data_IF_919654938167
#
_entry.id   IF_919654938167
#
_cell.length_a   1.000
_cell.length_b   1.000
_cell.length_c   1.000
_cell.angle_alpha   90.00
_cell.angle_beta   90.00
_cell.angle_gamma   90.00
#
_symmetry.space_group_name_H-M   'P 1'
#
loop_
_entity.id
_entity.type
_entity.pdbx_description
1 polymer ?
#
# COMPACT_ATOMS: atom_id res chain seq x y z
N UNK A 1 0.89 -8.95 16.84
CA UNK A 1 2.06 -8.18 15.68
C UNK A 1 1.50 -6.91 15.65
N UNK A 2 2.73 -6.29 15.41
CA UNK A 2 2.37 -4.82 15.01
C UNK A 2 2.74 -4.01 13.63
N UNK A 3 1.36 -3.58 12.78
CA UNK A 3 2.15 -3.17 11.23
C UNK A 3 1.49 -1.94 11.44
N UNK A 4 2.60 -0.94 10.03
CA UNK A 4 2.62 -0.14 10.03
C UNK A 4 1.84 -0.22 8.45
N UNK A 5 0.53 0.36 8.66
CA UNK A 5 -0.51 1.02 7.21
C UNK A 5 -0.37 2.40 6.89
N UNK A 6 0.20 2.30 5.68
CA UNK A 6 0.41 3.79 4.66
C UNK A 6 -1.16 4.27 4.01
N UNK A 7 -1.70 5.60 3.96
CA UNK A 7 -2.83 5.70 3.21
C UNK A 7 -4.44 4.89 3.80
N UNK A 8 -4.45 4.56 5.31
CA UNK A 8 -5.03 3.87 6.38
C UNK A 8 -6.47 4.96 6.46
N UNK A 9 -6.79 5.96 5.74
CA UNK A 9 -7.99 6.64 6.42
C UNK A 9 -9.47 6.05 5.64
N UNK A 10 -9.30 5.36 3.97
CA UNK A 10 -9.95 4.78 3.21
C UNK A 10 -9.89 3.96 2.54
N UNK A 11 -10.97 3.20 1.78
CA UNK A 11 -10.42 2.08 0.45
C UNK A 11 -9.62 1.17 0.98
N UNK A 12 -8.98 0.65 0.22
CA UNK A 12 -8.06 -0.37 0.22
C UNK A 12 -7.19 -0.71 2.01
N UNK A 13 -6.69 0.57 2.00
CA UNK A 13 -5.93 0.75 3.19
C UNK A 13 -6.98 0.82 4.48
N UNK A 14 -7.56 1.07 4.70
CA UNK A 14 -8.91 1.35 5.49
C UNK A 14 -9.23 -0.25 5.58
N UNK A 15 -9.82 -1.01 4.75
CA UNK A 15 -9.88 -2.35 4.40
C UNK A 15 -8.97 -3.03 5.35
N UNK A 16 -7.52 -3.18 4.90
CA UNK A 16 -6.31 -3.76 5.23
C UNK A 16 -6.47 -3.53 6.85
N UNK A 17 -6.47 -1.98 7.11
CA UNK A 17 -6.61 -1.91 9.15
C UNK A 17 -7.96 -3.06 9.72
N UNK A 18 -8.91 -2.91 8.93
CA UNK A 18 -9.94 -3.37 9.65
C UNK A 18 -9.57 -5.48 9.59
N UNK A 19 -9.22 -5.93 8.36
CA UNK A 19 -9.00 -7.25 8.56
C UNK A 19 -7.52 -7.23 9.65
N UNK A 20 -6.63 -6.63 9.59
CA UNK A 20 -5.66 -7.22 10.63
C UNK A 20 -6.16 -6.86 12.31
N UNK A 21 -6.94 -6.03 12.58
CA UNK A 21 -7.74 -5.26 13.47
C UNK A 21 -8.68 -6.82 14.35
N UNK A 22 -9.45 -6.98 13.05
CA UNK A 22 -10.17 -8.73 13.12
C UNK A 22 -9.08 -10.13 13.74
N UNK A 23 -7.99 -9.68 13.04
CA UNK A 23 -6.75 -10.98 13.32
C UNK A 23 -6.24 -10.85 14.78
N UNK A 24 -6.80 -9.70 15.46
CA UNK A 24 -5.96 -9.41 16.72
C UNK A 24 -4.70 -8.94 17.02
N UNK A 25 -4.17 -7.72 15.38
CA UNK A 25 -3.13 -7.28 15.54
C UNK A 25 -3.45 -5.77 15.92
N UNK A 26 -2.11 -5.30 16.57
CA UNK A 26 -2.16 -4.06 16.14
C UNK A 26 -1.53 -3.09 15.23
N UNK A 27 -2.20 -2.06 14.58
CA UNK A 27 -2.06 -1.15 13.65
C UNK A 27 -1.89 0.13 14.25
N UNK A 28 -0.75 0.53 13.40
CA UNK A 28 -0.24 2.23 13.09
C UNK A 28 0.00 2.36 11.78
N UNK A 29 -1.82 3.30 12.15
CA UNK A 29 -2.40 3.92 10.44
C UNK A 29 -1.96 5.46 9.93
N UNK A 30 -1.34 5.89 9.34
CA UNK A 30 -0.75 6.70 8.60
C UNK A 30 -1.85 7.57 7.82
N UNK A 31 -1.99 8.35 7.50
CA UNK A 31 -2.65 9.27 6.44
C UNK A 31 -2.94 10.91 6.88
N UNK A 32 -3.49 11.81 5.50
CA UNK A 32 -3.56 13.31 5.64
C UNK A 32 -4.70 13.48 6.66
N UNK A 33 -5.56 12.61 6.49
CA UNK A 33 -6.63 13.18 7.68
C UNK A 33 -7.77 11.86 7.99
N UNK A 34 -8.75 11.97 8.89
CA UNK A 34 -9.64 10.86 8.88
C UNK A 34 -10.86 10.54 7.48
N UNK A 35 -11.34 9.65 7.65
CA UNK A 35 -12.68 9.47 7.20
C UNK A 35 -13.59 8.99 8.22
N UNK A 36 -14.95 9.29 8.28
CA UNK A 36 -16.06 8.74 9.68
C UNK A 36 -16.21 7.30 9.68
N UNK A 37 -15.52 6.87 8.71
CA UNK A 37 -15.22 4.99 8.65
C UNK A 37 -14.11 4.91 9.43
N UNK A 38 -12.91 5.45 9.24
CA UNK A 38 -11.99 5.37 10.19
C UNK A 38 -12.27 5.78 11.25
N UNK A 39 -12.77 6.52 11.69
CA UNK A 39 -13.10 7.13 12.84
C UNK A 39 -13.86 6.07 13.70
N UNK A 40 -14.63 5.63 13.20
CA UNK A 40 -15.20 4.29 13.62
C UNK A 40 -14.69 3.22 13.95
N UNK A 41 -14.37 3.24 13.25
CA UNK A 41 -12.96 1.40 13.31
C UNK A 41 -12.17 1.98 14.44
N UNK A 42 -11.70 3.59 14.53
CA UNK A 42 -10.74 3.65 15.81
C UNK A 42 -11.76 3.31 16.88
N UNK A 43 -12.94 4.36 17.05
CA UNK A 43 -13.35 3.99 18.67
C UNK A 43 -13.81 2.61 19.03
N UNK A 44 -14.21 1.72 17.88
CA UNK A 44 -14.28 0.32 18.13
C UNK A 44 -12.71 -0.05 18.77
N UNK A 45 -11.66 0.34 18.22
CA UNK A 45 -10.24 -0.29 18.33
C UNK A 45 -9.34 0.29 18.94
N UNK A 46 -9.74 1.04 20.12
CA UNK A 46 -8.64 1.99 20.78
C UNK A 46 -7.73 2.06 21.14
N UNK A 47 -7.08 0.62 21.78
CA UNK A 47 -6.11 0.04 22.41
C UNK A 47 -5.21 -0.91 21.46
N UNK A 48 -5.84 -0.89 20.11
CA UNK A 48 -5.30 -1.31 19.12
C UNK A 48 -5.09 -0.84 17.52
N UNK A 49 -5.72 -0.12 17.47
CA UNK A 49 -5.73 1.33 15.92
C UNK A 49 -4.91 2.45 16.53
N UNK A 50 -3.80 2.50 16.11
CA UNK A 50 -3.20 3.92 16.93
C UNK A 50 -2.85 4.81 15.54
N UNK A 51 -3.44 6.36 15.30
CA UNK A 51 -3.38 7.19 14.10
C UNK A 51 -2.39 8.13 14.12
N UNK A 52 -1.82 8.53 13.42
CA UNK A 52 -0.97 10.37 13.43
C UNK A 52 -1.56 10.56 11.87
N UNK A 53 -2.04 11.69 11.60
CA UNK A 53 -1.49 12.55 10.37
C UNK A 53 -0.35 13.12 9.69
N UNK A 54 -0.21 12.42 8.51
CA UNK A 54 1.29 13.00 8.08
C UNK A 54 0.89 13.04 6.44
N UNK A 55 1.72 14.28 5.91
CA UNK A 55 1.82 14.64 4.81
C UNK A 55 2.75 13.56 3.98
N UNK A 56 2.53 12.45 3.31
CA UNK A 56 3.65 11.39 2.93
C UNK A 56 4.13 12.38 1.18
N UNK A 57 4.21 13.58 1.45
CA UNK A 57 4.69 14.01 0.31
C UNK A 57 5.88 14.50 0.16
N UNK A 58 6.32 14.73 1.60
CA UNK A 58 7.54 15.12 2.37
C UNK A 58 8.27 14.07 2.85
N UNK A 59 8.98 13.63 1.72
CA UNK A 59 10.03 12.68 2.25
C UNK A 59 11.00 12.09 3.05
N UNK A 60 11.36 13.56 3.03
CA UNK A 60 12.83 13.80 3.73
C UNK A 60 12.63 13.70 5.43
N UNK A 61 10.74 14.58 5.51
CA UNK A 61 10.58 14.08 7.36
C UNK A 61 10.43 12.67 7.83
N UNK A 62 10.30 11.78 6.51
CA UNK A 62 9.47 10.41 7.54
C UNK A 62 10.20 9.52 8.64
N UNK A 63 11.93 10.13 8.80
CA UNK A 63 12.38 9.75 9.55
C UNK A 63 12.02 10.17 11.00
N UNK A 64 11.43 11.82 11.16
CA UNK A 64 10.96 12.37 12.23
C UNK A 64 9.49 12.09 12.54
N UNK A 65 8.82 12.18 11.48
CA UNK A 65 7.53 12.45 11.55
C UNK A 65 6.89 10.68 11.95
N UNK A 66 7.37 10.00 11.32
CA UNK A 66 6.62 8.36 11.68
C UNK A 66 8.17 7.65 12.72
N UNK A 67 9.62 7.54 12.63
CA UNK A 67 9.71 6.59 13.40
C UNK A 67 10.91 7.06 14.40
N UNK A 68 10.29 8.34 14.24
CA UNK A 68 10.95 9.27 16.16
C UNK A 68 9.67 9.90 16.48
N UNK A 69 8.76 10.27 16.34
CA UNK A 69 7.22 11.28 17.28
C UNK A 69 6.33 10.05 17.01
N UNK A 70 6.28 8.88 16.34
CA UNK A 70 5.23 7.87 16.07
C UNK A 70 5.31 6.55 16.65
N UNK A 71 6.34 5.84 15.88
CA UNK A 71 6.58 4.69 16.26
C UNK A 71 7.85 4.35 17.03
N UNK A 72 8.76 5.28 17.21
CA UNK A 72 9.72 5.37 18.38
C UNK A 72 10.57 3.99 18.21
N UNK A 73 11.84 4.39 18.70
CA UNK A 73 12.68 2.75 18.57
C UNK A 73 11.98 1.89 19.69
N UNK A 74 11.78 2.15 20.68
CA UNK A 74 11.17 1.24 21.47
C UNK A 74 9.79 0.30 21.48
N UNK A 75 9.20 0.64 20.54
CA UNK A 75 8.21 -0.17 19.32
C UNK A 75 8.87 -1.05 18.24
N UNK A 76 8.74 -2.59 18.66
CA UNK A 76 8.75 -3.33 17.36
C UNK A 76 7.59 -3.16 16.67
N UNK A 77 8.11 -2.95 14.93
CA UNK A 77 7.49 -3.57 13.43
C UNK A 77 7.56 -5.29 13.40
N UNK A 78 6.32 -5.80 12.68
CA UNK A 78 6.28 -7.43 12.50
C UNK A 78 5.94 -7.09 11.03
N UNK A 79 5.62 -5.72 10.55
CA UNK A 79 5.44 -5.56 9.39
C UNK A 79 5.06 -4.11 8.70
N UNK A 80 5.34 -3.80 7.25
CA UNK A 80 4.76 -2.42 6.57
C UNK A 80 3.68 -2.63 5.68
N UNK A 81 3.08 -1.80 5.71
CA UNK A 81 2.00 -1.83 4.33
C UNK A 81 2.08 -0.54 3.34
N UNK A 82 2.71 -0.20 1.92
CA UNK A 82 2.81 1.03 1.70
C UNK A 82 2.06 0.94 0.43
N UNK A 83 0.61 1.21 1.20
CA UNK A 83 -0.73 1.76 0.56
C UNK A 83 -1.04 3.15 -0.17
N UNK A 84 -0.84 4.10 0.66
CA UNK A 84 -0.55 5.03 0.23
C UNK A 84 -0.57 6.10 -1.48
N UNK A 85 -1.02 6.26 -1.96
CA UNK A 85 -0.80 7.08 -3.65
C UNK A 85 -1.55 7.72 -3.81
N UNK A 86 -1.05 8.47 -4.44
CA UNK A 86 -2.00 9.64 -5.79
C UNK A 86 -1.97 9.31 -7.11
N UNK A 87 -2.83 9.44 -7.43
CA UNK A 87 -3.26 9.49 -8.85
C UNK A 87 -2.91 11.34 -9.80
N UNK A 88 -2.17 10.61 -10.81
CA UNK A 88 -1.52 11.84 -12.00
C UNK A 88 -2.03 11.22 -13.65
N UNK A 89 -3.36 11.73 -13.72
CA UNK A 89 -3.94 10.95 -15.59
C UNK A 89 -3.86 12.04 -16.26
N UNK A 90 -2.85 11.63 -17.46
CA UNK A 90 -3.16 12.26 -18.21
C UNK A 90 -2.43 11.81 -19.66
N UNK A 91 -2.57 12.67 -20.87
CA UNK A 91 -1.88 11.82 -21.63
C UNK A 91 -0.35 12.26 -21.57
N UNK A 92 0.82 11.42 -22.07
CA UNK A 92 2.12 11.58 -22.14
C UNK A 92 2.33 13.16 -22.94
N UNK A 93 1.61 13.51 -23.94
CA UNK A 93 2.25 15.11 -24.54
C UNK A 93 1.88 15.94 -23.50
N UNK A 94 0.97 15.94 -22.47
CA UNK A 94 0.65 16.81 -21.46
C UNK A 94 0.88 16.83 -19.77
N UNK A 95 1.94 15.99 -20.28
CA UNK A 95 2.70 15.71 -18.91
C UNK A 95 3.23 17.03 -18.11
N UNK A 96 2.67 17.01 -16.89
CA UNK A 96 3.18 18.73 -15.95
C UNK A 96 4.54 18.01 -14.66
N UNK A 97 5.65 18.72 -15.05
CA UNK A 97 6.80 18.02 -14.18
C UNK A 97 6.44 17.75 -12.73
N UNK A 98 5.57 19.13 -12.43
CA UNK A 98 5.29 19.43 -11.15
C UNK A 98 4.49 18.53 -10.70
N UNK A 99 3.27 18.12 -11.37
CA UNK A 99 2.44 17.16 -10.81
C UNK A 99 3.25 15.74 -10.75
N UNK A 100 4.19 15.22 -11.62
CA UNK A 100 4.55 13.87 -11.72
C UNK A 100 5.76 14.10 -10.66
N UNK A 101 6.48 14.51 -9.86
CA UNK A 101 7.35 14.67 -9.20
C UNK A 101 6.54 14.77 -7.72
N UNK A 102 5.08 15.47 -7.69
CA UNK A 102 4.55 15.64 -6.29
C UNK A 102 3.80 13.75 -6.04
N UNK A 103 3.78 13.08 -7.49
CA UNK A 103 3.23 11.99 -7.33
C UNK A 103 4.09 11.12 -6.83
N UNK A 104 5.43 11.15 -7.52
CA UNK A 104 6.69 9.99 -7.53
C UNK A 104 6.81 10.88 -5.97
N UNK A 105 6.68 11.71 -5.41
CA UNK A 105 7.24 11.81 -4.10
C UNK A 105 6.52 11.27 -2.93
N UNK A 106 4.86 11.01 -2.84
CA UNK A 106 4.09 9.94 -2.47
C UNK A 106 4.54 8.36 -3.07
N UNK A 107 4.22 8.33 -4.34
CA UNK A 107 4.30 6.81 -4.68
C UNK A 107 5.56 6.12 -4.82
N UNK A 108 6.41 6.71 -4.36
CA UNK A 108 7.55 6.06 -4.86
C UNK A 108 9.07 6.29 -3.74
N UNK A 109 9.68 7.53 -3.56
CA UNK A 109 10.57 8.19 -3.14
C UNK A 109 9.95 8.02 -1.18
N UNK A 110 8.62 8.22 -1.44
CA UNK A 110 8.22 7.76 0.92
C UNK A 110 8.11 6.85 1.05
N UNK A 111 7.71 6.28 0.09
CA UNK A 111 7.68 4.43 0.51
C UNK A 111 8.68 3.60 0.52
N UNK A 112 9.90 3.91 -0.36
CA UNK A 112 11.37 4.08 -0.04
C UNK A 112 11.79 4.30 1.16
N UNK A 113 11.90 5.19 1.32
CA UNK A 113 12.32 6.10 3.25
C UNK A 113 11.48 5.13 4.17
N UNK A 114 10.45 4.91 3.78
CA UNK A 114 9.58 4.32 5.24
C UNK A 114 10.04 2.55 5.13
N UNK A 115 10.11 2.37 4.14
CA UNK A 115 10.97 1.11 4.25
C UNK A 115 12.43 0.76 4.76
N UNK A 116 12.85 1.76 4.61
CA UNK A 116 14.29 1.80 5.08
C UNK A 116 14.40 1.83 6.37
N UNK A 117 13.47 2.68 6.79
CA UNK A 117 13.62 2.61 8.38
C UNK A 117 12.84 1.73 8.77
N UNK A 118 11.34 1.26 8.64
CA UNK A 118 10.77 -0.35 8.76
C UNK A 118 11.85 -1.27 8.66
N UNK A 119 12.75 -1.64 7.51
CA UNK A 119 14.00 -2.73 7.90
C UNK A 119 15.10 -1.87 9.12
N UNK A 120 14.98 -1.20 9.44
CA UNK A 120 16.13 -1.03 10.24
C UNK A 120 15.14 -0.63 11.82
N UNK A 121 14.24 -0.84 12.05
CA UNK A 121 13.74 -0.82 12.81
C UNK A 121 13.11 -2.70 13.00
N UNK A 122 13.41 -3.61 12.39
CA UNK A 122 13.30 -4.64 12.27
C UNK A 122 14.89 -5.56 12.53
N UNK A 123 15.29 -5.10 12.15
CA UNK A 123 16.71 -5.28 12.81
C UNK A 123 17.36 -5.08 13.76
N UNK A 124 16.59 -3.80 14.49
CA UNK A 124 16.91 -3.20 16.10
C UNK A 124 16.57 -4.72 17.05
N UNK A 125 15.48 -4.96 16.42
CA UNK A 125 14.53 -5.68 17.03
C UNK A 125 13.94 -6.63 16.91
N UNK A 126 15.50 -7.47 15.94
CA UNK A 126 15.85 -8.89 15.88
C UNK A 126 13.79 -9.41 15.10
N UNK A 127 13.51 -8.89 14.23
CA UNK A 127 12.09 -8.77 13.73
C UNK A 127 12.61 -9.81 12.25
N UNK A 128 12.06 -10.87 12.16
CA UNK A 128 11.58 -11.09 10.86
C UNK A 128 10.40 -10.86 10.00
N UNK A 129 10.69 -9.55 9.49
CA UNK A 129 9.29 -8.60 9.02
C UNK A 129 8.80 -8.75 7.85
N UNK A 130 7.71 -8.26 7.30
CA UNK A 130 6.89 -8.73 5.89
C UNK A 130 6.58 -7.15 6.07
N UNK A 131 7.25 -6.89 4.42
CA UNK A 131 6.81 -5.82 3.80
C UNK A 131 6.20 -5.65 2.75
N UNK A 132 4.92 -5.46 2.47
CA UNK A 132 3.67 -5.46 1.29
C UNK A 132 3.58 -4.22 0.64
N UNK A 133 3.67 -4.04 -0.96
CA UNK A 133 3.77 -3.04 -1.54
C UNK A 133 2.46 -2.46 -2.52
N UNK A 134 1.23 -2.05 -2.57
CA UNK A 134 0.05 -2.31 -3.04
C UNK A 134 0.58 -1.22 -4.19
N UNK A 135 0.92 -2.29 -5.61
CA UNK A 135 0.88 -1.18 -6.83
C UNK A 135 -0.58 -1.55 -7.38
N UNK A 136 -0.34 -1.93 -8.99
CA UNK A 136 -1.76 -1.23 -9.81
C UNK A 136 -1.21 -2.54 -10.76
N UNK A 137 -2.95 -3.24 -11.59
CA UNK A 137 -2.87 -3.80 -12.88
C UNK A 137 -2.20 -2.30 -13.84
N UNK A 138 -2.49 -1.50 -13.84
CA UNK A 138 -2.11 -0.55 -14.75
C UNK A 138 -0.29 -0.71 -14.64
N UNK A 139 0.14 -1.04 -14.14
CA UNK A 139 1.86 -1.35 -14.50
C UNK A 139 2.41 -2.79 -15.35
N UNK A 140 1.46 -3.24 -16.00
CA UNK A 140 1.27 -4.81 -16.52
C UNK A 140 0.24 -4.41 -17.49
N UNK A 141 -0.71 -3.71 -17.68
CA UNK A 141 -1.57 -3.40 -18.94
C UNK A 141 -1.70 -1.81 -19.46
N UNK A 142 -1.56 -1.31 -20.91
CA UNK A 142 -1.32 -0.46 -21.07
C UNK A 142 -2.78 0.37 -21.40
N UNK A 143 -3.17 1.37 -19.91
CA UNK A 143 -4.14 1.98 -20.25
C UNK A 143 -3.89 3.47 -20.27
N UNK A 144 -4.44 4.00 -21.49
CA UNK A 144 -4.52 5.10 -22.47
C UNK A 144 -4.52 6.32 -21.02
N UNK A 145 -3.46 7.42 -20.80
CA UNK A 145 -3.57 8.72 -19.62
C UNK A 145 -3.22 7.91 -18.65
N UNK A 146 -2.73 6.76 -18.19
CA UNK A 146 -2.12 6.44 -16.99
C UNK A 146 -0.75 6.27 -16.93
N UNK A 147 0.19 6.43 -17.99
CA UNK A 147 1.32 6.13 -18.19
C UNK A 147 2.42 6.65 -17.36
N UNK A 148 1.78 7.78 -16.77
CA UNK A 148 2.71 8.52 -15.41
C UNK A 148 2.97 7.47 -13.74
N UNK A 149 1.34 7.36 -14.07
CA UNK A 149 0.90 6.19 -12.49
C UNK A 149 1.48 5.27 -12.78
N UNK A 150 1.22 4.05 -13.66
CA UNK A 150 1.64 3.15 -14.09
C UNK A 150 3.30 3.15 -13.97
N UNK A 151 4.42 4.21 -14.30
CA UNK A 151 5.69 4.18 -13.87
C UNK A 151 5.84 4.21 -12.93
N UNK A 152 5.03 4.70 -12.09
CA UNK A 152 5.14 4.81 -10.45
C UNK A 152 5.07 3.54 -9.19
N UNK A 153 4.15 3.03 -10.55
CA UNK A 153 3.83 1.71 -9.72
C UNK A 153 4.81 0.71 -9.85
N UNK A 154 5.08 0.26 -11.05
CA UNK A 154 6.51 -0.47 -11.40
C UNK A 154 7.19 -0.11 -10.74
N UNK A 155 7.69 1.13 -10.72
CA UNK A 155 8.78 1.48 -9.84
C UNK A 155 8.67 0.61 -8.36
N UNK A 156 7.83 0.70 -7.95
CA UNK A 156 7.68 -0.11 -6.42
C UNK A 156 8.14 -1.52 -6.52
N UNK A 157 7.20 -2.48 -8.00
CA UNK A 157 7.97 -3.87 -7.97
C UNK A 157 8.85 -4.00 -8.39
N UNK A 158 10.18 -3.40 -8.86
CA UNK A 158 11.07 -3.51 -9.30
C UNK A 158 12.22 -3.56 -7.52
N UNK A 159 11.69 -1.99 -7.12
CA UNK A 159 12.13 -1.95 -5.85
C UNK A 159 12.29 -3.04 -4.47
N UNK A 160 10.73 -3.88 -4.46
CA UNK A 160 10.13 -4.74 -3.81
C UNK A 160 11.50 -6.02 -4.27
N UNK A 161 11.48 -6.13 -5.25
CA UNK A 161 12.25 -7.32 -5.45
C UNK A 161 13.85 -7.23 -4.73
N UNK A 162 14.39 -6.26 -4.92
CA UNK A 162 15.64 -6.09 -4.73
C UNK A 162 15.59 -5.86 -3.28
N UNK A 163 14.91 -4.98 -2.27
CA UNK A 163 14.52 -5.16 -1.08
C UNK A 163 14.36 -6.81 -0.55
N UNK A 164 13.72 -7.76 -1.02
CA UNK A 164 13.51 -8.98 -1.11
C UNK A 164 15.02 -9.72 -0.68
N UNK A 165 15.52 -9.16 -2.06
CA UNK A 165 17.24 -10.20 -2.27
C UNK A 165 18.06 -9.37 -1.37
N UNK A 166 17.78 -8.26 -1.14
CA UNK A 166 19.13 -7.56 0.04
C UNK A 166 18.95 -8.25 1.36
N UNK A 167 17.45 -8.57 1.93
CA UNK A 167 17.06 -8.74 3.37
C UNK A 167 16.52 -9.83 3.86
N UNK A 168 15.99 -11.09 2.89
CA UNK A 168 15.78 -12.31 2.81
C UNK A 168 16.39 -13.07 3.60
N UNK A 169 18.00 -12.98 3.58
CA UNK A 169 19.01 -13.98 4.35
C UNK A 169 18.09 -13.24 6.02
N UNK A 170 18.39 -11.99 6.06
CA UNK A 170 17.82 -11.99 7.81
C UNK A 170 16.15 -12.25 8.08
N UNK A 171 15.39 -12.75 6.83
CA UNK A 171 13.96 -13.27 7.44
C UNK A 171 12.82 -12.33 7.45
N UNK A 172 13.53 -10.96 6.29
CA UNK A 172 12.61 -10.11 5.87
C UNK A 172 12.06 -10.10 4.26
N UNK A 173 10.84 -10.64 4.74
CA UNK A 173 10.31 -10.81 3.09
C UNK A 173 10.04 -8.91 2.96
N UNK A 174 9.87 -9.09 1.42
CA UNK A 174 8.76 -7.89 0.34
C UNK A 174 8.57 -8.20 -0.75
N UNK A 175 6.84 -8.04 -0.87
CA UNK A 175 5.58 -8.11 -2.19
C UNK A 175 5.15 -7.38 -2.29
N UNK A 176 4.71 -7.29 -3.72
CA UNK A 176 3.83 -6.70 -3.84
C UNK A 176 2.61 -7.12 -3.87
N UNK A 177 1.62 -6.59 -3.71
CA UNK A 177 0.36 -7.03 -4.06
C UNK A 177 -0.34 -6.20 -5.09
N UNK A 178 -0.67 -6.47 -6.32
CA UNK A 178 -1.42 -5.69 -7.50
C UNK A 178 -2.88 -5.98 -7.93
N UNK A 179 -3.55 -5.22 -7.25
CA UNK A 179 -4.64 -5.08 -7.34
C UNK A 179 -5.41 -4.29 -8.65
N UNK A 180 -6.47 -5.38 -9.52
CA UNK A 180 -7.15 -4.54 -10.57
C UNK A 180 -8.39 -3.56 -10.26
N UNK A 181 -9.47 -3.08 -11.06
CA UNK A 181 -10.25 -1.73 -10.85
C UNK A 181 -10.95 -2.54 -9.82
N UNK A 182 -11.20 -1.36 -8.82
CA UNK A 182 -11.83 -1.10 -7.61
C UNK A 182 -12.92 -0.50 -7.38
N UNK A 183 -13.75 -0.57 -6.86
CA UNK A 183 -14.70 0.69 -6.57
C UNK A 183 -14.50 1.58 -5.37
N UNK A 184 -13.69 2.68 -5.93
CA UNK A 184 -13.03 3.58 -4.35
C UNK A 184 -13.51 4.50 -5.11
N UNK A 185 -13.18 5.71 -4.24
CA UNK A 185 -13.48 7.35 -4.62
C UNK A 185 -12.51 7.65 -5.71
N UNK A 186 -11.24 6.74 -5.90
CA UNK A 186 -10.21 7.07 -6.70
C UNK A 186 -10.92 7.11 -8.03
N UNK A 187 -11.98 5.85 -8.12
CA UNK A 187 -12.51 5.63 -9.75
C UNK A 187 -14.39 6.40 -9.43
N UNK A 188 -14.33 7.24 -8.65
CA UNK A 188 -15.94 8.19 -8.76
C UNK A 188 -16.16 8.69 -9.79
N UNK A 189 -15.26 8.80 -10.66
CA UNK A 189 -15.48 9.90 -12.11
C UNK A 189 -15.90 9.03 -13.30
N UNK A 190 -15.97 7.88 -13.30
CA UNK A 190 -16.01 6.68 -14.59
C UNK A 190 -17.52 6.44 -14.27
N UNK A 191 -18.30 6.66 -15.60
CA UNK A 191 -19.13 6.32 -15.78
C UNK A 191 -19.38 4.95 -15.56
N UNK A 192 -21.51 4.24 -15.34
CA UNK A 192 -21.37 2.99 -15.55
C UNK A 192 -21.36 2.83 -16.68
N UNK A 193 -21.55 2.59 -17.58
CA UNK A 193 -21.01 2.10 -19.47
C UNK A 193 -19.23 2.14 -19.32
N UNK A 194 -18.39 3.08 -18.36
CA UNK A 194 -17.30 2.65 -18.77
C UNK A 194 -16.94 1.84 -17.49
N UNK A 195 -17.49 1.77 -15.83
CA UNK A 195 -17.08 0.49 -15.11
C UNK A 195 -18.10 -0.86 -16.30
N UNK A 196 -18.91 -1.08 -16.86
CA UNK A 196 -19.00 -2.47 -17.48
C UNK A 196 -18.64 -2.48 -18.52
N UNK A 197 -17.28 -1.70 -19.27
CA UNK A 197 -16.35 -1.97 -20.10
C UNK A 197 -15.04 -2.48 -19.78
N UNK A 198 -14.73 -2.19 -18.83
CA UNK A 198 -13.48 -2.83 -17.56
C UNK A 198 -14.52 -4.28 -17.16
N UNK A 199 -15.43 -4.50 -16.68
CA UNK A 199 -15.79 -5.29 -16.00
C UNK A 199 -15.70 -6.84 -16.76
N UNK A 200 -16.23 -6.09 -18.21
CA UNK A 200 -16.46 -7.49 -19.27
C UNK A 200 -14.90 -7.73 -19.98
N UNK A 201 -14.03 -7.17 -19.60
CA UNK A 201 -12.34 -7.46 -19.61
C UNK A 201 -12.10 -8.54 -18.67
N UNK A 202 -12.66 -8.54 -17.22
CA UNK A 202 -12.08 -9.90 -16.65
C UNK A 202 -12.75 -10.67 -16.50
N UNK A 203 -11.82 -12.07 -15.95
CA UNK A 203 -12.20 -13.30 -16.40
C UNK A 203 -13.84 -13.57 -15.17
N UNK A 204 -13.67 -12.58 -14.06
CA UNK A 204 -14.97 -12.90 -13.19
C UNK A 204 -15.91 -12.12 -13.74
N UNK A 205 -15.90 -11.18 -15.01
CA UNK A 205 -16.90 -10.06 -15.45
C UNK A 205 -17.90 -9.28 -14.07
N UNK A 206 -16.39 -9.06 -13.09
CA UNK A 206 -16.49 -7.92 -11.68
C UNK A 206 -15.64 -7.03 -11.29
N UNK A 207 -15.94 -5.98 -10.75
CA UNK A 207 -14.59 -5.53 -10.12
C UNK A 207 -13.92 -6.22 -9.06
N UNK A 208 -12.74 -5.90 -8.71
CA UNK A 208 -11.70 -6.84 -7.46
C UNK A 208 -12.33 -6.30 -6.52
N UNK A 209 -12.93 -7.24 -5.37
CA UNK A 209 -13.20 -7.21 -4.46
C UNK A 209 -11.91 -6.42 -3.15
N UNK A 210 -12.66 -5.31 -2.63
CA UNK A 210 -11.44 -4.71 -2.01
C UNK A 210 -11.18 -5.50 -0.78
N UNK A 211 -12.16 -6.02 0.21
CA UNK A 211 -11.41 -7.30 1.29
C UNK A 211 -10.99 -8.44 0.59
N UNK A 212 -10.59 -8.70 -0.60
CA UNK A 212 -10.13 -9.71 -1.24
C UNK A 212 -9.06 -9.19 -1.34
N UNK A 213 -8.37 -8.14 -1.86
CA UNK A 213 -6.75 -7.50 -1.62
C UNK A 213 -7.31 -7.33 -0.78
N UNK A 214 -7.44 -7.17 0.71
CA UNK A 214 -6.96 -7.03 2.21
C UNK A 214 -7.01 -8.37 2.99
N UNK A 215 -7.65 -9.12 2.69
CA UNK A 215 -7.18 -10.73 2.88
C UNK A 215 -5.68 -11.11 2.26
N UNK A 216 -5.47 -10.74 0.87
CA UNK A 216 -4.33 -11.45 0.42
C UNK A 216 -3.43 -10.41 1.47
N UNK A 217 -3.30 -9.18 1.76
CA UNK A 217 -2.27 -8.62 2.35
C UNK A 217 -2.08 -9.05 3.42
N UNK A 218 -3.39 -9.39 4.83
CA UNK A 218 -2.81 -9.99 5.40
C UNK A 218 -1.95 -11.67 5.49
N UNK A 219 -2.49 -12.30 4.72
CA UNK A 219 -2.10 -13.63 3.93
C UNK A 219 -0.65 -13.69 4.21
N UNK A 220 -0.26 -12.13 3.05
CA UNK A 220 1.26 -12.16 2.43
C UNK A 220 2.12 -11.64 3.89
N UNK A 221 1.52 -10.76 5.05
CA UNK A 221 1.85 -10.49 6.00
C UNK A 221 2.36 -11.43 7.12
N UNK A 222 1.55 -12.79 6.71
CA UNK A 222 1.36 -13.73 8.18
C UNK A 222 2.33 -14.37 7.59
N UNK A 223 2.76 -15.15 8.55
CA UNK A 223 3.97 -16.77 8.79
C UNK A 223 3.58 -17.85 8.05
N UNK A 224 2.07 -17.74 7.42
CA UNK A 224 1.70 -18.70 6.28
C UNK A 224 2.51 -18.47 4.97
N UNK A 225 2.92 -17.13 4.48
CA UNK A 225 3.54 -17.05 3.50
C UNK A 225 4.88 -16.81 3.61
N UNK A 226 5.89 -17.56 4.78
CA UNK A 226 7.24 -17.66 5.12
C UNK A 226 8.45 -17.91 3.62
N UNK A 227 7.50 -18.83 2.85
CA UNK A 227 8.29 -18.92 1.41
C UNK A 227 8.05 -17.97 0.46
N UNK A 228 6.77 -16.65 0.41
CA UNK A 228 6.86 -16.31 -1.07
C UNK A 228 7.60 -14.51 -0.22
N UNK A 229 8.43 -14.10 -1.13
CA UNK A 229 9.21 -13.16 -1.22
C UNK A 229 9.56 -12.63 -2.47
N UNK A 230 9.49 -11.58 -3.06
CA UNK A 230 10.31 -10.98 -4.08
C UNK A 230 9.31 -11.29 -5.31
N UNK A 231 7.81 -11.53 -4.68
CA UNK A 231 6.87 -11.93 -5.91
C UNK A 231 5.78 -10.63 -5.98
N UNK A 232 4.98 -10.46 -7.11
CA UNK A 232 3.70 -9.91 -7.60
C UNK A 232 2.58 -10.50 -7.42
N UNK A 233 1.84 -10.36 -6.78
CA UNK A 233 0.76 -11.20 -6.61
C UNK A 233 -0.76 -10.51 -7.11
N UNK A 234 -1.41 -10.77 -7.75
CA UNK A 234 -2.38 -10.20 -8.69
C UNK A 234 -3.79 -10.56 -8.06
N UNK A 235 -4.40 -9.91 -7.70
CA UNK A 235 -6.40 -9.68 -7.28
C UNK A 235 -6.60 -9.18 -8.29
N UNK A 236 -7.16 -9.43 -9.22
CA UNK A 236 -7.30 -8.70 -10.25
C UNK A 236 -8.74 -8.81 -10.98
N UNK A 237 -9.48 -9.82 -10.39
CA UNK A 237 -10.49 -10.40 -11.18
C UNK A 237 -10.37 -11.42 -12.70
N UNK A 238 -8.75 -11.42 -12.40
CA UNK A 238 -8.88 -12.01 -14.21
C UNK A 238 -8.13 -11.17 -15.03
N UNK A 239 -8.10 -9.47 -14.95
CA UNK A 239 -7.59 -8.69 -15.81
C UNK A 239 -6.44 -9.60 -16.98
N UNK A 240 -5.52 -9.98 -16.08
CA UNK A 240 -4.06 -10.07 -17.08
C UNK A 240 -3.67 -11.78 -16.19
#
# INVERSE_FOLDING_TARGET
MNYLVTGCSRGVGLEICRVLLEQGHTVYGIARGFSNEFQQLQEENQEHLFFKSIDLSDSENVRKSIFKDFISNKLRLDGLVNNAAMAYDDIITNLNLEKLKAMYAVNVFTPMMITKYAIRNMLLHHTQGSIVHISSISAHTGYKGLAMYASSKGALEAFSKDTAREWGELGIRSNVVVPGFMETSMSSTLTDEQKDRIYKRTSLKQPTCIRSVAETVSFILSDKAGSITGQNIHVDSGTI
#
